data_IF_086508214107
#
_entry.id   IF_086508214107
#
_cell.length_a   1.000
_cell.length_b   1.000
_cell.length_c   1.000
_cell.angle_alpha   90.00
_cell.angle_beta   90.00
_cell.angle_gamma   90.00
#
_symmetry.space_group_name_H-M   'P 1'
#
loop_
_entity.id
_entity.type
_entity.pdbx_description
1 polymer ?
#
# COMPACT_ATOMS: atom_id res chain seq x y z
N UNK A 1 51.08 10.10 8.96
CA UNK A 1 49.53 10.51 8.92
C UNK A 1 49.02 11.37 8.76
N UNK A 2 49.04 12.51 7.37
CA UNK A 2 48.43 13.21 6.85
C UNK A 2 48.33 12.44 5.25
N UNK A 3 48.95 11.37 4.75
CA UNK A 3 49.26 10.58 3.75
C UNK A 3 48.28 9.73 3.81
N UNK A 4 48.36 9.03 5.08
CA UNK A 4 47.64 7.46 5.24
C UNK A 4 46.22 7.74 5.25
N UNK A 5 45.63 8.97 6.01
CA UNK A 5 44.56 9.16 6.28
C UNK A 5 43.99 9.42 4.62
N UNK A 6 44.58 10.15 3.81
CA UNK A 6 43.91 10.32 2.50
C UNK A 6 44.05 9.57 1.67
N UNK A 7 45.14 8.66 1.81
CA UNK A 7 45.04 7.17 0.78
C UNK A 7 43.68 6.29 1.62
N UNK A 8 43.51 6.07 3.06
CA UNK A 8 42.03 5.69 3.66
C UNK A 8 41.16 6.36 3.18
N UNK A 9 40.88 7.44 2.58
CA UNK A 9 39.52 8.41 2.55
C UNK A 9 39.50 8.01 0.87
N UNK A 10 40.55 7.82 -0.23
CA UNK A 10 40.55 7.46 -1.28
C UNK A 10 40.00 5.55 -1.62
N UNK A 11 40.44 5.02 -0.35
CA UNK A 11 40.09 3.57 -0.60
C UNK A 11 38.30 3.45 -0.38
N UNK A 12 37.73 4.23 1.01
CA UNK A 12 36.32 4.50 1.63
C UNK A 12 35.85 4.88 0.01
N UNK A 13 36.33 5.53 -0.86
CA UNK A 13 35.39 6.46 -1.99
C UNK A 13 35.76 5.10 -2.80
N UNK A 14 36.83 4.51 -3.65
CA UNK A 14 37.02 3.71 -4.45
C UNK A 14 35.56 2.45 -4.11
N UNK A 15 35.61 1.83 -2.95
CA UNK A 15 34.48 1.03 -2.18
C UNK A 15 33.22 1.03 -2.14
N UNK A 16 32.58 2.72 -1.90
CA UNK A 16 31.73 2.80 -2.28
C UNK A 16 30.83 3.33 -3.40
N UNK A 17 32.23 3.21 -4.51
CA UNK A 17 32.05 3.59 -5.76
C UNK A 17 31.18 2.09 -6.29
N UNK A 18 32.34 1.09 -6.32
CA UNK A 18 31.90 -0.51 -6.60
C UNK A 18 30.99 -1.07 -5.75
N UNK A 19 30.37 -0.71 -4.42
CA UNK A 19 28.81 -0.85 -4.00
C UNK A 19 27.55 -0.48 -4.63
N UNK A 20 28.16 0.80 -4.98
CA UNK A 20 26.78 1.45 -5.92
C UNK A 20 27.04 1.03 -6.94
N UNK A 21 27.89 0.37 -7.78
CA UNK A 21 27.92 -0.19 -9.08
C UNK A 21 27.22 -1.25 -9.00
N UNK A 22 27.74 -2.38 -7.78
CA UNK A 22 27.64 -3.72 -7.81
C UNK A 22 25.46 -3.41 -7.50
N UNK A 23 25.11 -2.76 -6.71
CA UNK A 23 23.60 -2.54 -6.49
C UNK A 23 22.75 -1.91 -7.63
N UNK A 24 23.34 -1.09 -8.72
CA UNK A 24 22.65 -0.74 -10.14
C UNK A 24 22.84 -1.99 -10.94
N UNK A 25 23.79 -2.88 -11.19
CA UNK A 25 23.63 -4.17 -11.49
C UNK A 25 22.95 -5.00 -11.04
N UNK A 26 22.60 -5.42 -9.70
CA UNK A 26 21.88 -5.87 -9.17
C UNK A 26 20.02 -5.55 -9.44
N UNK A 27 20.00 -4.67 -9.51
CA UNK A 27 18.63 -3.56 -9.73
C UNK A 27 18.49 -4.27 -11.32
N UNK A 28 19.32 -4.36 -12.15
CA UNK A 28 19.23 -4.05 -13.39
C UNK A 28 18.81 -6.05 -13.82
N UNK A 29 20.12 -6.51 -13.15
CA UNK A 29 19.19 -8.23 -13.31
C UNK A 29 18.08 -8.84 -13.05
N UNK A 30 17.64 -7.74 -11.92
CA UNK A 30 16.05 -8.01 -11.29
C UNK A 30 15.09 -7.59 -12.30
N UNK A 31 15.18 -6.04 -12.46
CA UNK A 31 14.71 -6.13 -13.83
C UNK A 31 14.26 -6.89 -14.91
N UNK A 32 15.45 -7.29 -15.42
CA UNK A 32 15.52 -8.11 -16.14
C UNK A 32 15.06 -9.80 -16.33
N UNK A 33 15.15 -10.20 -15.03
CA UNK A 33 14.05 -11.08 -14.89
C UNK A 33 12.96 -11.63 -14.25
N UNK A 34 12.26 -10.19 -13.94
CA UNK A 34 10.97 -9.93 -13.83
C UNK A 34 10.29 -9.83 -15.36
N UNK A 35 11.14 -9.01 -16.23
CA UNK A 35 10.56 -9.21 -18.30
C UNK A 35 10.74 -10.92 -18.30
N UNK A 36 11.64 -11.26 -18.24
CA UNK A 36 11.85 -12.58 -18.35
C UNK A 36 10.75 -13.41 -17.78
N UNK A 37 10.24 -13.04 -16.48
CA UNK A 37 9.02 -14.22 -16.17
C UNK A 37 8.02 -13.76 -17.31
N UNK A 38 7.69 -12.61 -16.88
CA UNK A 38 6.36 -11.86 -17.32
C UNK A 38 6.26 -12.52 -19.00
N UNK A 39 7.46 -12.49 -19.83
CA UNK A 39 7.55 -13.47 -21.23
C UNK A 39 7.34 -14.62 -20.90
N UNK A 40 7.87 -15.26 -20.38
CA UNK A 40 7.46 -16.92 -19.97
C UNK A 40 5.42 -17.57 -19.47
N UNK A 41 5.39 -16.32 -18.96
CA UNK A 41 3.87 -16.39 -18.55
C UNK A 41 2.83 -16.10 -19.21
N UNK A 42 3.36 -15.07 -20.46
CA UNK A 42 2.70 -14.84 -21.44
C UNK A 42 2.64 -16.18 -22.50
N UNK A 43 3.93 -16.86 -22.71
CA UNK A 43 3.88 -18.15 -23.51
C UNK A 43 3.22 -18.92 -23.02
N UNK A 44 2.60 -19.44 -21.81
CA UNK A 44 2.52 -19.96 -21.32
C UNK A 44 0.58 -19.95 -21.28
N UNK A 45 -0.03 -18.79 -20.90
CA UNK A 45 -1.13 -18.39 -21.13
C UNK A 45 -1.67 -18.74 -22.31
N UNK A 46 -1.11 -18.34 -23.74
CA UNK A 46 -1.52 -18.46 -24.95
C UNK A 46 -1.11 -20.03 -25.28
N UNK A 47 -0.60 -20.80 -24.87
CA UNK A 47 -0.56 -22.45 -24.86
C UNK A 47 -1.90 -23.06 -24.16
N UNK A 48 -2.32 -22.63 -23.26
CA UNK A 48 -3.26 -23.57 -22.33
C UNK A 48 -4.78 -22.87 -23.11
N UNK A 49 -5.20 -21.48 -23.97
CA UNK A 49 -5.94 -21.38 -25.20
C UNK A 49 -6.09 -22.29 -26.02
N UNK A 50 -5.44 -22.78 -26.75
CA UNK A 50 -5.49 -23.74 -27.91
C UNK A 50 -5.61 -24.92 -27.29
N UNK A 51 -5.80 -25.22 -26.12
CA UNK A 51 -6.81 -26.67 -25.91
C UNK A 51 -7.83 -26.91 -25.64
N UNK A 52 -8.90 -25.62 -25.32
CA UNK A 52 -10.22 -25.91 -24.89
C UNK A 52 -11.02 -25.52 -25.69
N UNK A 53 -11.39 -25.48 -26.97
CA UNK A 53 -12.28 -25.42 -27.70
C UNK A 53 -12.10 -26.84 -28.85
N UNK A 54 -12.85 -27.93 -28.35
CA UNK A 54 -13.58 -28.93 -28.98
C UNK A 54 -14.15 -29.73 -27.98
N UNK A 55 -15.93 -30.21 -28.81
CA UNK A 55 -16.59 -30.67 -28.14
C UNK A 55 -17.92 -30.10 -27.25
N UNK A 56 -18.94 -29.85 -27.75
CA UNK A 56 -20.21 -30.43 -27.92
C UNK A 56 -21.30 -29.14 -28.50
N UNK A 57 -21.92 -29.64 -29.61
CA UNK A 57 -23.02 -28.99 -30.40
C UNK A 57 -24.07 -29.37 -29.39
N UNK A 58 -25.14 -28.43 -29.74
CA UNK A 58 -26.22 -28.77 -28.95
C UNK A 58 -27.66 -27.43 -29.02
N UNK A 59 -28.00 -27.72 -30.04
CA UNK A 59 -29.76 -27.06 -30.33
C UNK A 59 -30.24 -25.63 -29.78
N UNK A 60 -30.84 -25.08 -30.89
CA UNK A 60 -31.25 -23.52 -30.59
C UNK A 60 -32.55 -24.14 -30.47
N UNK A 61 -33.13 -23.17 -28.80
CA UNK A 61 -34.67 -22.44 -29.17
C UNK A 61 -34.86 -21.12 -29.11
N UNK A 62 -35.47 -20.92 -29.80
CA UNK A 62 -35.87 -19.17 -29.82
C UNK A 62 -36.70 -18.91 -28.62
N UNK A 63 -36.75 -17.84 -27.23
CA UNK A 63 -37.75 -17.49 -27.19
C UNK A 63 -37.71 -15.95 -26.89
N UNK A 64 -39.13 -15.15 -27.31
CA UNK A 64 -39.82 -13.87 -27.93
C UNK A 64 -39.45 -13.21 -26.62
N UNK A 65 -39.32 -11.54 -26.96
CA UNK A 65 -39.48 -10.56 -26.04
C UNK A 65 -40.85 -10.38 -25.89
N UNK A 66 -41.30 -10.01 -24.74
CA UNK A 66 -42.28 -9.44 -24.12
C UNK A 66 -42.44 -8.33 -23.41
N UNK A 67 -42.37 -7.18 -23.13
CA UNK A 67 -41.77 -5.86 -22.51
C UNK A 67 -43.10 -5.51 -21.16
N UNK A 68 -42.49 -4.69 -20.06
CA UNK A 68 -43.11 -4.16 -18.97
C UNK A 68 -42.32 -3.09 -18.79
N UNK A 69 -42.87 -1.35 -19.47
CA UNK A 69 -42.49 -0.68 -18.78
C UNK A 69 -42.76 -0.40 -17.46
N UNK A 70 -42.16 -0.03 -16.18
CA UNK A 70 -42.23 0.77 -15.40
C UNK A 70 -41.51 1.57 -14.48
N UNK A 71 -42.02 2.85 -15.10
CA UNK A 71 -41.79 3.79 -14.72
C UNK A 71 -41.72 3.91 -13.27
N UNK A 72 -40.92 4.26 -12.48
CA UNK A 72 -41.07 4.41 -11.24
C UNK A 72 -40.11 5.32 -10.72
N UNK A 73 -40.90 6.93 -9.89
CA UNK A 73 -40.09 8.20 -9.91
C UNK A 73 -39.27 8.27 -9.01
N UNK A 74 -37.94 8.36 -8.99
CA UNK A 74 -37.06 9.15 -7.95
C UNK A 74 -37.08 9.80 -6.80
N UNK A 75 -36.47 8.89 -5.66
CA UNK A 75 -36.01 9.89 -4.73
C UNK A 75 -34.15 9.59 -4.96
N UNK A 76 -33.46 10.37 -5.70
CA UNK A 76 -32.49 10.64 -5.56
C UNK A 76 -32.38 11.60 -4.93
N UNK A 77 -32.30 11.87 -3.38
CA UNK A 77 -31.54 12.43 -2.51
C UNK A 77 -30.33 12.99 -2.93
N UNK A 78 -29.78 14.22 -3.44
CA UNK A 78 -28.96 14.66 -3.96
C UNK A 78 -28.12 15.24 -2.51
N UNK A 79 -27.41 14.60 -1.96
CA UNK A 79 -26.00 14.18 -1.35
C UNK A 79 -25.17 15.44 -2.06
N UNK A 80 -25.52 16.70 -2.49
CA UNK A 80 -24.49 17.65 -3.12
C UNK A 80 -23.54 17.40 -1.88
N UNK A 81 -22.30 16.74 -1.40
CA UNK A 81 -21.26 16.91 -0.83
C UNK A 81 -20.12 17.61 -1.70
N UNK A 82 -19.93 18.73 -1.38
CA UNK A 82 -19.24 19.38 -2.43
C UNK A 82 -17.55 18.62 -2.34
N UNK A 83 -17.35 17.82 -2.94
CA UNK A 83 -15.98 17.11 -3.76
C UNK A 83 -15.58 18.26 -4.24
N UNK A 84 -14.87 18.96 -2.96
CA UNK A 84 -13.43 19.69 -3.96
C UNK A 84 -12.47 18.56 -4.75
N UNK A 85 -12.46 18.20 -5.87
CA UNK A 85 -11.51 17.21 -6.41
C UNK A 85 -10.59 18.26 -7.07
N UNK A 86 -9.76 18.46 -5.87
CA UNK A 86 -8.51 18.58 -6.62
C UNK A 86 -7.92 17.72 -7.09
N UNK A 87 -8.39 17.46 -8.28
CA UNK A 87 -7.29 16.53 -9.33
C UNK A 87 -5.85 16.42 -8.63
N UNK A 88 -5.71 15.48 -8.41
CA UNK A 88 -4.37 14.80 -8.05
C UNK A 88 -3.57 14.93 -8.88
N UNK A 89 -2.17 15.82 -9.05
CA UNK A 89 -1.11 16.46 -9.48
C UNK A 89 -0.49 14.98 -10.06
N UNK A 90 0.00 14.80 -11.23
CA UNK A 90 0.44 13.67 -12.01
C UNK A 90 1.42 13.45 -11.11
N UNK A 91 2.01 13.66 -10.12
CA UNK A 91 3.30 13.19 -9.81
C UNK A 91 3.73 11.84 -8.95
N UNK A 92 3.89 11.00 -10.17
CA UNK A 92 4.61 9.00 -9.43
C UNK A 92 5.37 9.47 -7.88
N UNK A 93 4.31 8.58 -7.13
CA UNK A 93 4.82 8.33 -5.73
C UNK A 93 5.44 7.11 -5.74
N UNK A 94 6.83 7.23 -5.33
CA UNK A 94 8.02 5.84 -4.96
C UNK A 94 7.66 5.57 -3.52
N UNK A 95 7.61 4.60 -3.22
CA UNK A 95 7.44 3.69 -1.78
C UNK A 95 8.82 2.75 -1.91
N UNK A 96 9.41 2.55 -0.91
CA UNK A 96 10.41 1.85 -0.43
C UNK A 96 9.58 1.01 1.25
N UNK A 97 10.28 -0.43 1.24
CA UNK A 97 9.75 -0.90 2.12
C UNK A 97 11.31 -2.11 2.85
N UNK A 98 11.31 -2.08 3.58
CA UNK A 98 12.13 -3.36 4.13
C UNK A 98 11.71 -3.67 5.96
N UNK A 99 11.86 -4.81 5.80
CA UNK A 99 11.71 -5.66 6.98
C UNK A 99 12.97 -6.32 7.61
N UNK A 100 13.51 -5.72 8.67
CA UNK A 100 14.66 -6.34 9.28
C UNK A 100 14.34 -7.14 11.14
N UNK A 101 15.36 -7.98 10.82
CA UNK A 101 15.04 -8.86 12.48
C UNK A 101 15.89 -8.21 13.25
N UNK A 102 15.86 -8.39 14.38
CA UNK A 102 16.55 -8.00 15.81
C UNK A 102 17.82 -8.41 15.69
N UNK A 103 18.39 -8.95 14.61
CA UNK A 103 20.03 -9.36 14.32
C UNK A 103 20.72 -8.43 12.93
N UNK A 104 19.41 -7.88 12.45
CA UNK A 104 19.80 -7.16 11.17
C UNK A 104 19.99 -7.96 10.10
N UNK A 105 19.57 -9.01 9.71
CA UNK A 105 19.24 -9.33 8.37
C UNK A 105 17.79 -9.16 7.82
N UNK A 106 17.75 -9.05 6.71
CA UNK A 106 16.15 -9.00 5.94
C UNK A 106 15.73 -9.85 5.45
N UNK A 107 14.54 -9.82 5.54
CA UNK A 107 13.55 -10.64 5.53
C UNK A 107 12.19 -10.42 4.34
N UNK A 108 12.03 -11.28 3.22
CA UNK A 108 11.02 -11.12 2.80
C UNK A 108 9.64 -11.82 2.73
N UNK A 109 9.25 -11.68 3.86
CA UNK A 109 7.83 -12.76 4.51
C UNK A 109 6.80 -11.68 5.33
N UNK A 110 5.73 -11.86 5.37
CA UNK A 110 4.81 -11.23 5.97
C UNK A 110 4.83 -11.00 7.73
N UNK A 111 4.24 -9.84 8.39
CA UNK A 111 4.73 -9.95 9.38
C UNK A 111 3.42 -9.36 10.11
N UNK A 112 2.95 -10.08 10.91
CA UNK A 112 1.46 -8.87 11.40
C UNK A 112 2.05 -8.49 12.74
N UNK A 113 1.55 -7.35 13.74
CA UNK A 113 1.46 -7.47 14.91
C UNK A 113 0.97 -8.60 15.76
N UNK A 114 1.05 -8.75 17.19
CA UNK A 114 1.02 -9.53 17.34
C UNK A 114 0.49 -9.02 19.13
N UNK A 115 -0.62 -8.14 19.33
CA UNK A 115 -1.15 -7.92 20.72
C UNK A 115 -2.25 -8.06 21.08
N UNK A 116 -2.11 -7.95 22.24
CA UNK A 116 -4.37 -7.97 22.80
C UNK A 116 -4.83 -7.43 22.70
N UNK A 117 -6.23 -7.73 22.19
CA UNK A 117 -7.63 -7.02 21.41
C UNK A 117 -7.39 -5.37 21.82
N UNK A 118 -7.19 -5.03 23.15
CA UNK A 118 -7.39 -4.10 23.63
C UNK A 118 -6.68 -2.87 23.48
N UNK A 119 -5.19 -3.22 23.45
CA UNK A 119 -3.85 -2.77 23.26
C UNK A 119 -4.07 -1.54 22.07
N UNK A 120 -3.98 -0.46 22.54
CA UNK A 120 -3.74 0.86 21.81
C UNK A 120 -1.93 1.37 21.46
N UNK A 121 -2.68 1.15 20.06
CA UNK A 121 -0.74 1.24 19.29
C UNK A 121 -0.64 2.62 19.50
N UNK A 122 0.15 3.81 19.79
CA UNK A 122 0.71 4.74 19.77
C UNK A 122 1.66 5.10 18.81
N UNK A 123 1.23 5.56 17.77
CA UNK A 123 1.68 6.57 16.33
C UNK A 123 2.13 7.80 17.04
N UNK A 124 3.62 8.22 16.59
CA UNK A 124 4.42 9.39 17.00
C UNK A 124 4.77 10.03 15.40
N UNK A 125 4.51 11.11 15.74
CA UNK A 125 4.85 12.40 14.43
C UNK A 125 5.60 13.15 15.08
N UNK A 126 7.01 13.17 14.26
CA UNK A 126 8.19 13.62 14.41
C UNK A 126 8.72 14.18 13.64
N UNK A 127 8.85 15.55 14.12
CA UNK A 127 9.18 16.90 13.49
C UNK A 127 8.00 17.68 12.62
N UNK A 128 7.04 17.45 13.29
CA UNK A 128 5.69 17.65 12.68
C UNK A 128 5.70 19.54 12.42
N UNK A 129 6.60 20.24 12.86
CA UNK A 129 7.06 21.75 12.87
C UNK A 129 7.59 22.03 11.28
N UNK A 130 7.84 20.73 10.40
CA UNK A 130 8.31 21.46 8.86
C UNK A 130 7.22 21.07 8.32
N UNK A 131 5.82 20.86 8.21
CA UNK A 131 4.71 21.50 7.33
C UNK A 131 3.58 21.51 8.35
N UNK A 132 2.71 22.66 8.05
CA UNK A 132 1.60 23.18 8.42
C UNK A 132 0.65 22.85 9.59
N UNK A 133 0.28 22.73 10.57
CA UNK A 133 -1.00 22.08 10.87
C UNK A 133 -2.01 21.18 10.51
N UNK A 134 -2.44 21.80 8.91
CA UNK A 134 -3.10 21.70 8.50
C UNK A 134 -3.08 20.16 7.84
N UNK A 135 -1.71 20.11 7.54
CA UNK A 135 -0.97 19.07 6.68
C UNK A 135 -0.68 17.94 7.89
N UNK A 136 -0.50 17.85 9.05
CA UNK A 136 -0.44 16.96 10.31
C UNK A 136 -2.01 16.41 10.45
N UNK A 137 -3.31 17.25 10.15
CA UNK A 137 -4.85 17.27 10.38
C UNK A 137 -4.83 15.76 9.33
N UNK A 138 -4.33 15.99 7.94
CA UNK A 138 -4.14 14.70 6.97
C UNK A 138 -3.68 13.73 7.15
N UNK A 139 -2.12 13.42 8.20
CA UNK A 139 -1.88 12.47 8.57
C UNK A 139 -3.08 11.72 9.52
N UNK A 140 -3.35 12.29 10.47
CA UNK A 140 -4.10 12.18 11.72
C UNK A 140 -5.55 11.44 10.87
N UNK A 141 -5.61 11.79 10.01
CA UNK A 141 -7.45 11.56 8.91
C UNK A 141 -6.79 10.55 8.18
N UNK A 142 -5.73 10.00 7.54
CA UNK A 142 -5.38 9.02 6.99
C UNK A 142 -4.86 8.22 7.73
N UNK A 143 -4.67 8.24 8.85
CA UNK A 143 -4.52 6.51 9.76
C UNK A 143 -6.15 6.50 10.64
N UNK A 144 -6.98 7.63 11.36
CA UNK A 144 -7.64 7.99 11.99
C UNK A 144 -9.27 7.31 11.18
N UNK A 145 -9.17 8.23 10.08
CA UNK A 145 -10.83 8.33 9.53
C UNK A 145 -11.40 6.85 9.70
N UNK A 146 -12.50 7.21 9.90
CA UNK A 146 -13.51 5.12 10.34
C UNK A 146 -14.58 5.49 8.42
N UNK A 147 -14.35 7.28 8.00
CA UNK A 147 -15.28 6.84 6.48
C UNK A 147 -14.70 6.09 5.98
N UNK A 148 -15.93 5.99 4.87
CA UNK A 148 -15.90 5.71 3.75
C UNK A 148 -16.63 5.96 2.68
N UNK A 149 -16.28 5.55 1.38
CA UNK A 149 -16.75 5.81 0.20
C UNK A 149 -17.08 4.94 -0.76
N UNK A 150 -18.09 4.95 -1.64
CA UNK A 150 -18.54 4.15 -2.60
C UNK A 150 -18.29 4.71 -4.18
N UNK A 151 -17.23 3.88 -4.86
CA UNK A 151 -16.91 4.28 -5.54
C UNK A 151 -17.37 3.25 -7.20
N UNK A 152 -17.09 3.25 -8.54
CA UNK A 152 -17.71 3.07 -9.59
C UNK A 152 -16.67 1.64 -9.84
N UNK A 153 -16.47 0.55 -10.10
CA UNK A 153 -15.94 -0.26 -10.56
C UNK A 153 -14.88 -0.01 -11.56
N UNK A 154 -15.66 0.31 -12.71
CA UNK A 154 -15.41 0.93 -13.81
C UNK A 154 -14.12 1.62 -14.24
N UNK A 155 -14.01 2.58 -13.10
CA UNK A 155 -13.11 3.90 -12.71
C UNK A 155 -11.85 3.11 -12.65
N UNK A 156 -11.66 1.97 -11.83
CA UNK A 156 -9.96 0.67 -11.75
C UNK A 156 -10.06 -0.15 -13.11
N UNK A 157 -10.99 -0.24 -14.04
CA UNK A 157 -10.96 -0.84 -15.00
C UNK A 157 -11.33 -2.52 -14.45
N UNK A 158 -11.85 -2.73 -13.07
CA UNK A 158 -12.11 -3.57 -12.31
C UNK A 158 -13.80 -4.41 -12.83
N UNK A 159 -14.56 -3.57 -13.40
CA UNK A 159 -16.06 -4.52 -13.53
C UNK A 159 -16.67 -3.46 -14.70
N UNK A 160 -17.67 -4.36 -15.13
CA UNK A 160 -18.71 -3.29 -15.69
C UNK A 160 -19.63 -2.11 -15.43
N UNK A 161 -19.54 -1.14 -15.81
CA UNK A 161 -20.26 -0.15 -14.86
C UNK A 161 -21.48 0.07 -14.16
N UNK A 162 -21.59 0.17 -13.25
CA UNK A 162 -22.92 0.52 -12.32
C UNK A 162 -22.53 -0.48 -11.31
N UNK A 163 -21.31 -1.64 -11.40
CA UNK A 163 -21.01 -2.19 -9.90
C UNK A 163 -19.75 -1.03 -9.17
N UNK A 164 -20.72 -1.40 -7.95
CA UNK A 164 -19.55 -0.39 -6.94
C UNK A 164 -18.58 -1.11 -5.73
N UNK A 165 -17.93 -0.71 -5.33
CA UNK A 165 -17.19 -1.13 -4.57
C UNK A 165 -16.88 -0.16 -3.21
N UNK A 166 -16.63 -0.43 -1.92
CA UNK A 166 -16.61 0.27 -1.05
C UNK A 166 -14.99 0.49 -0.62
N UNK A 167 -14.51 1.99 -0.50
CA UNK A 167 -13.09 2.11 0.00
C UNK A 167 -13.03 3.08 1.12
N UNK A 168 -11.60 3.12 2.24
CA UNK A 168 -11.52 3.22 3.51
C UNK A 168 -10.66 4.95 3.01
N UNK A 169 -11.22 5.70 3.85
CA UNK A 169 -10.36 6.96 3.92
C UNK A 169 -9.33 6.54 4.67
N UNK A 170 -9.17 6.27 5.63
CA UNK A 170 -8.53 5.89 6.97
C UNK A 170 -8.35 4.47 7.55
N UNK A 171 -7.20 3.94 7.76
CA UNK A 171 -6.90 2.53 8.08
C UNK A 171 -7.69 2.06 9.59
N UNK A 172 -7.70 3.16 10.25
CA UNK A 172 -8.79 2.85 11.43
C UNK A 172 -10.21 1.66 11.24
N UNK A 173 -10.77 2.76 9.75
CA UNK A 173 -12.21 2.04 8.86
C UNK A 173 -12.02 0.55 8.64
N UNK A 174 -10.89 0.67 7.76
CA UNK A 174 -10.46 -0.35 7.31
C UNK A 174 -10.21 -1.94 8.33
N UNK A 175 -9.25 -1.63 9.09
CA UNK A 175 -8.63 -2.41 10.13
C UNK A 175 -10.03 -2.37 11.05
N UNK A 176 -11.10 -1.58 11.13
CA UNK A 176 -12.36 -2.30 11.90
C UNK A 176 -12.89 -3.35 11.20
N UNK A 177 -13.26 -3.37 10.08
CA UNK A 177 -13.93 -3.66 9.10
C UNK A 177 -12.96 -5.26 8.55
N UNK A 178 -11.94 -5.37 8.76
CA UNK A 178 -10.71 -6.59 8.76
C UNK A 178 -11.03 -7.49 9.70
N UNK A 179 -11.37 -6.22 11.19
CA UNK A 179 -11.51 -7.11 12.83
C UNK A 179 -12.84 -7.45 13.15
N UNK A 180 -13.75 -7.63 11.99
CA UNK A 180 -15.12 -8.15 12.06
C UNK A 180 -14.92 -10.15 11.69
N UNK A 181 -14.22 -10.47 10.90
CA UNK A 181 -13.79 -11.57 10.31
C UNK A 181 -12.68 -12.20 11.80
N UNK A 182 -13.07 -13.30 12.29
CA UNK A 182 -12.12 -13.95 13.39
C UNK A 182 -10.83 -13.93 12.64
N UNK A 183 -9.83 -13.92 13.29
CA UNK A 183 -8.14 -14.16 13.39
C UNK A 183 -7.48 -14.71 13.97
N UNK A 184 -6.32 -15.31 13.60
CA UNK A 184 -5.59 -16.58 14.73
C UNK A 184 -4.88 -15.06 15.24
N UNK A 185 -4.61 -14.17 14.42
CA UNK A 185 -3.46 -12.66 15.53
C UNK A 185 -4.66 -11.32 15.77
N UNK A 186 -4.38 -10.90 16.66
CA UNK A 186 -5.14 -9.46 16.41
C UNK A 186 -5.19 -8.60 15.76
N UNK A 187 -6.08 -8.18 14.79
CA UNK A 187 -6.21 -7.04 13.88
C UNK A 187 -6.05 -5.50 14.98
N UNK A 188 -5.22 -4.44 14.89
CA UNK A 188 -4.67 -3.15 15.59
C UNK A 188 -5.86 -2.45 14.98
N UNK A 189 -7.11 -2.35 15.79
CA UNK A 189 -7.66 -1.20 15.15
C UNK A 189 -8.24 -0.14 16.26
N UNK A 190 -6.93 0.04 17.72
CA UNK A 190 -6.46 1.47 18.41
C UNK A 190 -5.85 2.13 18.23
N UNK A 191 -5.53 3.38 17.83
CA UNK A 191 -4.53 4.26 17.51
C UNK A 191 -4.29 5.43 18.13
N UNK A 192 -3.34 5.81 19.10
CA UNK A 192 -3.58 6.87 19.39
C UNK A 192 -2.44 8.05 19.16
N UNK A 193 -2.53 9.23 18.48
CA UNK A 193 -1.39 9.66 17.85
C UNK A 193 -1.00 10.95 18.30
N UNK A 194 0.20 11.20 18.92
CA UNK A 194 1.02 12.12 19.44
C UNK A 194 2.02 12.66 19.19
N UNK A 195 2.55 14.23 18.87
CA UNK A 195 3.54 15.00 18.43
C UNK A 195 4.64 15.04 19.14
N UNK A 196 6.22 14.81 18.90
CA UNK A 196 7.26 15.08 19.25
C UNK A 196 8.15 14.18 19.94
N UNK A 197 7.57 12.74 19.85
CA UNK A 197 8.04 11.96 20.26
C UNK A 197 8.94 10.34 19.06
N UNK A 198 9.86 9.98 19.24
CA UNK A 198 10.00 8.52 18.89
C UNK A 198 9.55 7.44 19.93
N UNK A 199 9.17 7.26 20.63
CA UNK A 199 8.95 6.27 21.55
C UNK A 199 7.74 5.31 21.18
N UNK A 200 7.03 6.00 19.86
CA UNK A 200 5.53 4.98 19.78
C UNK A 200 5.92 3.75 19.27
N UNK A 201 4.82 2.95 18.68
CA UNK A 201 4.58 1.77 18.22
C UNK A 201 5.25 1.87 16.52
N UNK A 202 4.85 2.90 16.38
CA UNK A 202 4.98 3.48 14.54
C UNK A 202 5.11 5.10 14.93
N UNK A 203 6.60 4.90 14.34
CA UNK A 203 6.83 6.60 14.51
C UNK A 203 6.52 7.11 12.95
N UNK A 204 6.23 8.17 12.51
CA UNK A 204 5.92 9.02 11.34
C UNK A 204 7.18 10.13 11.22
N UNK A 205 8.17 9.89 10.52
CA UNK A 205 9.44 10.90 10.31
C UNK A 205 9.13 11.51 9.10
N UNK A 206 8.67 12.80 9.47
CA UNK A 206 8.37 14.06 8.34
C UNK A 206 10.26 14.56 8.01
N UNK A 207 10.71 14.25 6.72
CA UNK A 207 12.32 14.96 6.46
C UNK A 207 12.07 15.71 4.89
N UNK A 208 12.83 17.42 5.14
CA UNK A 208 12.69 17.54 4.64
C UNK A 208 13.96 17.55 3.01
N UNK A 209 14.33 16.77 3.33
CA UNK A 209 15.70 15.65 2.88
C UNK A 209 15.02 14.85 1.60
N UNK A 210 14.99 14.71 0.79
CA UNK A 210 14.96 13.51 -0.76
C UNK A 210 15.59 12.84 -0.50
N UNK A 211 15.23 11.75 -1.05
CA UNK A 211 15.35 9.99 -0.82
C UNK A 211 16.56 9.95 -1.62
N UNK A 212 17.51 9.55 -1.39
CA UNK A 212 18.90 8.85 -2.22
C UNK A 212 18.47 7.69 -3.07
N UNK A 213 17.21 7.07 -3.08
CA UNK A 213 16.98 6.56 -4.34
C UNK A 213 15.38 6.59 -5.01
N UNK A 214 15.12 8.21 -4.49
CA UNK A 214 14.37 8.57 -5.10
C UNK A 214 12.90 8.04 -4.80
N UNK A 215 12.74 8.34 -3.27
CA UNK A 215 11.31 7.58 -2.50
C UNK A 215 10.64 8.80 -1.88
N UNK A 216 9.55 8.77 -1.98
CA UNK A 216 8.34 9.95 -1.40
C UNK A 216 8.37 9.05 -0.43
N UNK A 217 8.00 7.95 0.42
CA UNK A 217 7.85 7.16 1.28
C UNK A 217 8.74 6.16 1.50
N UNK A 218 9.27 5.78 2.55
CA UNK A 218 9.89 4.25 2.97
C UNK A 218 9.22 4.11 4.45
N UNK A 219 9.08 2.72 4.73
CA UNK A 219 8.65 1.86 5.51
C UNK A 219 9.63 0.82 5.87
N UNK A 220 10.18 0.84 7.13
CA UNK A 220 10.94 0.15 8.59
C UNK A 220 10.13 -0.62 9.55
N UNK A 221 10.26 -2.20 9.49
CA UNK A 221 9.38 -2.52 10.35
C UNK A 221 10.62 -3.22 10.94
N UNK A 222 10.96 -3.77 12.23
CA UNK A 222 11.84 -4.21 13.27
C UNK A 222 10.43 -5.73 13.69
N UNK A 223 11.15 -7.16 13.56
CA UNK A 223 10.66 -8.18 13.74
C UNK A 223 11.18 -9.12 14.34
N UNK A 224 10.69 -9.73 15.64
CA UNK A 224 11.31 -10.88 16.23
C UNK A 224 9.83 -11.37 16.30
N UNK A 225 9.79 -13.15 16.27
CA UNK A 225 9.31 -14.20 16.08
C UNK A 225 8.34 -14.61 15.73
N UNK A 226 8.20 -13.69 14.10
CA UNK A 226 7.80 -13.42 13.23
C UNK A 226 6.34 -12.28 13.50
N UNK A 227 6.76 -11.05 14.41
CA UNK A 227 5.98 -10.44 14.85
C UNK A 227 6.36 -9.10 14.74
N UNK A 228 6.10 -7.81 14.10
CA UNK A 228 6.12 -6.53 14.50
C UNK A 228 6.53 -6.24 15.47
N UNK A 229 7.63 -5.58 16.05
CA UNK A 229 7.93 -4.87 17.22
C UNK A 229 7.62 -3.46 17.43
N UNK A 230 8.22 -3.13 16.11
CA UNK A 230 8.31 -1.25 16.17
C UNK A 230 8.08 -1.05 14.38
N UNK A 231 7.50 -0.43 14.15
CA UNK A 231 7.35 0.54 12.61
C UNK A 231 7.84 1.99 12.43
N UNK A 232 9.04 2.22 11.79
CA UNK A 232 9.24 3.49 11.05
C UNK A 232 8.97 4.00 9.60
N UNK A 233 7.85 5.07 9.31
CA UNK A 233 8.03 5.35 8.65
C UNK A 233 8.87 6.65 8.11
N UNK A 234 9.45 7.30 7.18
CA UNK A 234 9.67 8.16 6.38
C UNK A 234 9.42 8.74 5.01
N UNK A 235 9.02 10.32 5.34
CA UNK A 235 8.30 10.54 4.17
C UNK A 235 9.05 11.61 3.92
N UNK A 236 9.96 11.95 2.62
CA UNK A 236 10.50 12.70 1.86
C UNK A 236 10.20 13.82 1.71
N UNK A 237 11.07 14.79 1.19
CA UNK A 237 10.39 16.50 0.90
C UNK A 237 9.04 16.63 1.58
N UNK A 238 8.44 16.51 2.77
CA UNK A 238 7.25 16.27 3.54
C UNK A 238 6.78 17.70 3.41
N UNK A 239 7.85 19.03 3.45
CA UNK A 239 7.67 20.33 3.40
C UNK A 239 6.94 20.45 2.06
N UNK A 240 7.62 20.15 0.85
CA UNK A 240 7.40 20.30 -0.39
C UNK A 240 5.86 19.78 -0.86
N UNK A 241 5.38 18.24 -0.39
CA UNK A 241 4.40 17.79 -0.79
C UNK A 241 3.05 18.58 -0.83
N UNK A 242 1.97 18.05 -1.67
CA UNK A 242 0.56 19.03 -1.43
C UNK A 242 -0.18 18.18 -0.36
N UNK A 243 -1.07 18.26 -0.16
CA UNK A 243 -2.45 17.56 0.61
C UNK A 243 -2.67 16.52 0.05
N UNK A 244 -2.66 16.22 -0.82
CA UNK A 244 -3.40 15.08 -1.70
C UNK A 244 -1.88 13.89 -1.86
N UNK A 245 -0.81 14.51 -2.05
CA UNK A 245 0.16 13.66 -2.03
C UNK A 245 0.56 13.06 -0.51
N UNK A 246 0.65 13.77 0.04
CA UNK A 246 0.83 13.36 1.93
C UNK A 246 0.01 12.49 1.81
N UNK A 247 -1.36 12.58 2.00
CA UNK A 247 -2.50 11.91 2.31
C UNK A 247 -2.47 10.19 2.09
N UNK A 248 -2.13 10.56 0.37
CA UNK A 248 -1.59 9.44 -0.69
C UNK A 248 0.10 8.40 0.06
N UNK A 249 0.90 9.22 0.00
CA UNK A 249 1.63 8.40 0.89
C UNK A 249 1.77 7.65 2.35
N UNK A 250 1.34 8.48 2.77
CA UNK A 250 1.17 8.38 4.62
C UNK A 250 -0.05 6.75 4.41
N UNK A 251 -0.97 7.33 3.58
CA UNK A 251 -2.48 6.28 3.72
C UNK A 251 -1.04 4.34 3.25
N UNK A 252 -0.17 4.86 2.10
CA UNK A 252 0.67 3.66 1.58
C UNK A 252 1.50 3.00 2.67
N UNK A 253 2.16 4.09 2.74
CA UNK A 253 3.27 3.56 4.51
C UNK A 253 2.91 3.07 5.51
N UNK A 254 1.98 3.84 5.97
CA UNK A 254 0.77 2.95 7.19
C UNK A 254 0.24 1.30 6.73
N UNK A 255 -0.03 1.55 5.46
CA UNK A 255 -0.81 -0.21 4.92
C UNK A 255 0.71 -1.07 5.56
N UNK A 256 2.30 -0.88 5.12
CA UNK A 256 3.02 -1.36 5.53
C UNK A 256 3.46 -1.06 7.17
N UNK A 257 3.37 -0.36 7.27
CA UNK A 257 3.49 -0.57 9.24
C UNK A 257 2.54 -1.21 9.77
N UNK A 258 1.56 -1.63 9.25
CA UNK A 258 0.64 -2.71 9.70
C UNK A 258 0.63 -3.98 9.22
N UNK A 259 1.67 -4.26 8.27
CA UNK A 259 1.88 -5.34 7.85
C UNK A 259 2.04 -5.55 5.93
N UNK A 260 1.25 -5.31 5.51
CA UNK A 260 1.15 -5.32 4.33
C UNK A 260 2.28 -5.06 2.98
N UNK A 261 2.25 -6.14 2.40
CA UNK A 261 3.32 -5.68 1.51
C UNK A 261 2.80 -5.53 0.21
N UNK A 262 3.58 -4.78 -0.86
CA UNK A 262 3.51 -4.58 -2.15
C UNK A 262 2.15 -5.29 -2.98
N UNK A 263 0.79 -4.68 -3.56
CA UNK A 263 0.52 -5.18 -4.07
C UNK A 263 1.47 -5.13 -5.74
N UNK A 264 0.61 -6.18 -6.62
CA UNK A 264 0.94 -6.18 -7.86
C UNK A 264 0.12 -5.54 -8.63
N UNK A 265 -1.06 -4.97 -8.59
CA UNK A 265 -1.96 -4.52 -9.08
C UNK A 265 -2.00 -2.94 -9.16
N UNK A 266 -1.20 -2.35 -10.54
CA UNK A 266 -1.15 -1.08 -10.86
C UNK A 266 -2.14 0.08 -10.31
N UNK A 267 -3.58 -0.23 -10.13
CA UNK A 267 -4.56 0.48 -9.96
C UNK A 267 -4.39 0.25 -8.02
N UNK A 268 -4.22 -0.26 -7.15
CA UNK A 268 -4.14 -0.31 -6.11
C UNK A 268 -3.17 0.50 -5.28
N UNK A 269 -3.41 1.34 -3.98
CA UNK A 269 -2.77 1.78 -2.95
C UNK A 269 -1.48 1.36 -2.52
N UNK A 270 -1.60 -0.06 -2.46
CA UNK A 270 -0.23 -0.69 -2.22
C UNK A 270 0.93 -1.02 -3.44
N UNK A 271 0.66 -0.64 -4.25
CA UNK A 271 1.15 -0.76 -5.57
C UNK A 271 2.64 0.13 -4.98
N UNK A 272 4.10 -0.42 -5.65
CA UNK A 272 4.92 0.31 -5.30
C UNK A 272 5.50 1.74 -5.85
N UNK A 273 4.53 1.84 -7.02
CA UNK A 273 4.82 2.89 -7.76
C UNK A 273 3.14 3.34 -7.84
N UNK A 274 3.02 4.56 -7.15
CA UNK A 274 1.60 4.75 -6.95
C UNK A 274 0.87 5.73 -7.79
N UNK A 275 0.38 5.26 -9.08
CA UNK A 275 -0.40 5.92 -10.05
C UNK A 275 -1.80 6.05 -9.98
N UNK A 276 -2.30 5.65 -9.21
CA UNK A 276 -3.88 5.60 -8.57
C UNK A 276 -4.09 7.01 -8.98
N UNK A 277 -4.94 7.49 -9.05
CA UNK A 277 -6.02 8.92 -8.89
C UNK A 277 -7.41 8.35 -8.19
N UNK A 278 -7.44 7.34 -7.14
CA UNK A 278 -7.82 7.02 -5.89
C UNK A 278 -7.16 6.23 -5.02
N UNK A 279 -6.22 6.90 -4.64
CA UNK A 279 -5.61 5.94 -3.44
C UNK A 279 -6.06 5.61 -2.17
N UNK A 280 -7.33 4.97 -2.56
CA UNK A 280 -7.79 4.52 -1.10
C UNK A 280 -7.55 3.43 -0.35
N UNK A 281 -8.18 2.96 0.61
CA UNK A 281 -7.70 1.65 0.65
C UNK A 281 -8.96 0.97 0.63
N UNK A 282 -8.49 -0.42 -0.17
CA UNK A 282 -9.24 -1.28 -1.04
C UNK A 282 -10.28 -2.09 -0.08
N UNK A 283 -10.69 -3.16 -0.86
CA UNK A 283 -11.69 -4.04 0.42
C UNK A 283 -10.43 -4.98 -0.04
N UNK A 284 -9.84 -5.15 -1.07
CA UNK A 284 -8.00 -6.36 -1.15
C UNK A 284 -7.41 -5.73 -0.03
N UNK A 285 -7.13 -5.00 -0.02
CA UNK A 285 -6.04 -4.44 0.94
C UNK A 285 -6.95 -4.94 2.66
N UNK A 286 -8.17 -4.82 2.99
CA UNK A 286 -8.72 -5.14 3.77
C UNK A 286 -8.77 -7.43 3.85
N UNK A 287 -8.93 -7.51 3.05
CA UNK A 287 -8.80 -9.21 2.77
C UNK A 287 -7.33 -9.46 2.85
N UNK A 288 -6.31 -8.55 2.31
CA UNK A 288 -5.06 -9.19 2.54
C UNK A 288 -4.71 -8.92 4.12
N UNK A 289 -4.99 -7.76 4.77
CA UNK A 289 -5.07 -7.85 6.77
C UNK A 289 -5.99 -8.93 7.37
N UNK A 290 -6.81 -9.64 6.75
CA UNK A 290 -7.54 -10.44 6.95
C UNK A 290 -6.72 -11.75 6.97
N UNK A 291 -6.24 -11.83 5.95
CA UNK A 291 -5.46 -13.14 5.53
C UNK A 291 -4.09 -13.39 6.34
N UNK A 292 -3.27 -11.78 6.76
CA UNK A 292 -2.38 -11.80 7.13
C UNK A 292 -2.26 -12.45 8.68
N UNK A 293 -3.57 -11.72 9.10
CA UNK A 293 -3.36 -12.14 10.94
C UNK A 293 -4.52 -13.02 10.97
N UNK A 294 -4.58 -13.83 9.89
CA UNK A 294 -4.80 -15.51 10.03
C UNK A 294 -3.85 -16.13 10.10
N UNK A 295 -2.77 -15.87 9.88
CA UNK A 295 -1.33 -16.40 10.22
C UNK A 295 -0.96 -17.22 8.80
N UNK A 296 -1.58 -16.87 7.51
CA UNK A 296 -0.84 -16.79 6.48
C UNK A 296 -0.03 -16.07 5.65
N UNK A 297 1.10 -16.11 6.57
CA UNK A 297 1.82 -14.86 6.63
C UNK A 297 2.86 -15.27 5.11
N UNK A 298 2.75 -16.86 4.69
CA UNK A 298 3.70 -17.16 3.66
C UNK A 298 3.21 -16.93 2.36
N UNK A 299 1.26 -16.84 2.67
CA UNK A 299 0.92 -17.15 0.77
C UNK A 299 0.88 -15.77 0.55
N UNK A 300 0.96 -15.90 -0.77
CA UNK A 300 -0.12 -14.68 -1.89
C UNK A 300 -1.42 -14.24 -1.45
N UNK A 301 -1.64 -13.03 -0.89
CA UNK A 301 -3.57 -12.74 -0.92
C UNK A 301 -3.75 -12.54 -2.14
N UNK A 302 -4.56 -13.71 -2.58
CA UNK A 302 -5.26 -13.33 -4.14
C UNK A 302 -6.33 -12.27 -3.86
N UNK A 303 -6.52 -11.46 -4.01
CA UNK A 303 -7.71 -10.47 -4.67
C UNK A 303 -8.88 -11.25 -5.46
N UNK A 304 -9.72 -12.01 -5.06
CA UNK A 304 -10.55 -12.12 -6.37
C UNK A 304 -11.84 -11.47 -6.12
N UNK A 305 -12.38 -10.24 -7.54
CA UNK A 305 -13.37 -9.26 -7.35
C UNK A 305 -14.47 -10.19 -7.97
#
# INVERSE_FOLDING_TARGET
MKSELVFDLESQRVLLQDMNLRLKQSVQIERQTLQKSDLQRYSQESNSTYQKCNIISGKRKRLTVLGILIIAPILVSVFSSDLNSNLVTDDVMKSGYVIQNLKGDTIDTFHSWDIPKERTLYVNIVNPNVIDSDKVQIIKDAILSEKTISLDDSLFHKALPGSQSTYFLGWSGALKQASQTATKFTIPTSFSINDGSTNGDIAIILSTLESPDGYSGFTRSIVENNQILKSTITIYNADQLSSAELETIVRHEFGHAVGLIHSSDPSDLMHPIIETNYPFISNCDVSAITHLYDGNANDKAVCEI
#
